data_IF_307066057992
#
_entry.id   IF_307066057992
#
_cell.length_a   1.000
_cell.length_b   1.000
_cell.length_c   1.000
_cell.angle_alpha   90.00
_cell.angle_beta   90.00
_cell.angle_gamma   90.00
#
_symmetry.space_group_name_H-M   'P 1'
#
loop_
_entity.id
_entity.type
_entity.pdbx_description
1 polymer ?
#
# COMPACT_ATOMS: atom_id res chain seq x y z
N UNK A 1 -3.15 -32.20 -14.52
CA UNK A 1 -2.64 -33.01 -13.33
C UNK A 1 -3.32 -32.61 -11.71
N UNK A 2 -3.13 -31.26 -11.64
CA UNK A 2 -3.82 -31.00 -9.87
C UNK A 2 -5.34 -31.16 -9.50
N UNK A 3 -5.98 -31.19 -10.67
CA UNK A 3 -7.58 -31.95 -10.88
C UNK A 3 -7.58 -32.81 -10.70
N UNK A 4 -6.76 -33.89 -10.37
CA UNK A 4 -6.71 -35.31 -10.25
C UNK A 4 -6.55 -35.30 -8.12
N UNK A 5 -7.47 -35.72 -7.58
CA UNK A 5 -8.02 -35.93 -6.09
C UNK A 5 -6.36 -36.38 -5.67
N UNK A 6 -5.82 -37.54 -6.38
CA UNK A 6 -5.06 -38.03 -5.38
C UNK A 6 -3.33 -37.27 -5.98
N UNK A 7 -2.79 -36.26 -6.45
CA UNK A 7 -2.22 -35.16 -6.78
C UNK A 7 -1.94 -34.72 -5.38
N UNK A 8 -0.95 -34.71 -4.37
CA UNK A 8 -0.83 -34.15 -3.17
C UNK A 8 -0.24 -32.49 -3.44
N UNK A 9 -0.72 -31.55 -3.67
CA UNK A 9 -0.81 -30.09 -3.94
C UNK A 9 0.98 -29.51 -3.16
N UNK A 10 0.42 -29.94 -1.76
CA UNK A 10 1.37 -29.76 -0.87
C UNK A 10 2.31 -30.86 -0.78
N UNK A 11 2.98 -31.89 -2.03
CA UNK A 11 4.09 -32.49 -1.09
C UNK A 11 5.26 -31.97 -1.19
N UNK A 12 6.50 -32.84 -0.51
CA UNK A 12 7.72 -32.31 0.20
C UNK A 12 8.64 -32.77 -0.37
N UNK A 13 9.51 -31.94 -1.35
CA UNK A 13 10.91 -33.07 -1.75
C UNK A 13 11.73 -33.16 -0.59
N UNK A 14 13.20 -33.98 -1.19
CA UNK A 14 14.21 -34.16 0.20
C UNK A 14 14.67 -32.67 0.78
N UNK A 15 14.73 -31.94 0.60
CA UNK A 15 14.60 -29.95 1.35
C UNK A 15 13.42 -29.82 2.13
N UNK A 16 12.30 -30.77 2.07
CA UNK A 16 11.07 -30.32 2.79
C UNK A 16 10.88 -28.77 1.70
N UNK A 17 10.78 -28.84 0.88
CA UNK A 17 9.86 -27.74 -0.22
C UNK A 17 8.74 -28.32 -0.65
N UNK A 18 7.55 -27.37 -0.71
CA UNK A 18 6.57 -27.34 -1.25
C UNK A 18 6.96 -26.45 -2.77
N UNK A 19 6.15 -27.45 -3.70
CA UNK A 19 5.75 -27.01 -5.13
C UNK A 19 5.80 -25.58 -5.04
N UNK A 20 4.67 -24.90 -4.23
CA UNK A 20 4.58 -23.50 -4.27
C UNK A 20 6.18 -22.59 -3.81
N UNK A 21 6.76 -23.09 -2.87
CA UNK A 21 7.99 -22.52 -2.52
C UNK A 21 9.00 -22.88 -3.74
N UNK A 22 9.12 -23.62 -4.41
CA UNK A 22 9.61 -23.85 -5.47
C UNK A 22 9.07 -23.05 -6.96
N UNK A 23 8.06 -22.58 -6.60
CA UNK A 23 7.22 -21.56 -7.76
C UNK A 23 7.78 -20.08 -7.81
N UNK A 24 6.98 -19.73 -6.39
CA UNK A 24 8.08 -18.63 -6.13
C UNK A 24 9.46 -18.14 -5.99
N UNK A 25 10.17 -18.92 -5.83
CA UNK A 25 11.41 -18.92 -5.67
C UNK A 25 12.09 -18.93 -7.45
N UNK A 26 11.45 -19.39 -8.08
CA UNK A 26 11.64 -19.48 -9.81
C UNK A 26 10.91 -18.68 -10.15
N UNK A 27 9.59 -17.69 -9.33
CA UNK A 27 9.45 -16.40 -9.78
C UNK A 27 8.24 -16.83 -11.30
N UNK A 28 7.52 -17.84 -10.85
CA UNK A 28 6.85 -18.30 -12.15
C UNK A 28 4.99 -18.35 -11.40
N UNK A 29 4.75 -16.94 -11.84
CA UNK A 29 3.12 -16.73 -11.38
C UNK A 29 2.24 -17.52 -11.37
N UNK A 30 2.30 -17.70 -12.85
CA UNK A 30 1.32 -18.67 -12.99
C UNK A 30 1.13 -19.69 -12.15
N UNK A 31 2.30 -20.79 -12.13
CA UNK A 31 2.12 -21.39 -11.31
C UNK A 31 2.03 -21.41 -9.64
N UNK A 32 2.17 -20.14 -9.20
CA UNK A 32 1.70 -19.92 -7.88
C UNK A 32 0.56 -19.96 -7.72
N UNK A 33 -0.43 -19.09 -8.42
CA UNK A 33 -2.04 -18.93 -8.94
C UNK A 33 -2.11 -20.52 -9.28
N UNK A 34 -1.86 -21.19 -9.93
CA UNK A 34 -2.63 -22.69 -10.02
C UNK A 34 -2.56 -23.77 -8.64
N UNK A 35 -1.46 -23.62 -8.15
CA UNK A 35 -1.09 -23.93 -6.57
C UNK A 35 -2.25 -23.70 -5.90
N UNK A 36 -2.24 -22.47 -5.38
CA UNK A 36 -2.94 -21.66 -4.88
C UNK A 36 -4.46 -21.99 -4.98
N UNK A 37 -5.14 -21.58 -6.32
CA UNK A 37 -6.27 -22.00 -6.58
C UNK A 37 -6.66 -23.76 -5.89
N UNK A 38 -5.41 -24.38 -5.90
CA UNK A 38 -5.76 -25.73 -5.33
C UNK A 38 -5.39 -26.08 -3.98
N UNK A 39 -5.01 -24.95 -3.19
CA UNK A 39 -5.31 -25.63 -1.93
C UNK A 39 -4.02 -25.63 -1.32
N UNK A 40 -2.70 -25.16 -1.95
CA UNK A 40 -1.38 -24.59 -1.78
C UNK A 40 -1.15 -24.65 -0.04
N UNK A 41 -0.58 -25.05 1.17
CA UNK A 41 -0.50 -24.64 2.12
C UNK A 41 0.54 -23.40 2.04
N UNK A 42 0.28 -22.25 1.93
CA UNK A 42 0.69 -20.84 1.88
C UNK A 42 1.86 -20.26 3.31
N UNK A 43 1.46 -20.90 4.47
CA UNK A 43 2.24 -21.08 5.82
C UNK A 43 2.94 -22.50 5.74
N UNK A 44 3.30 -23.28 4.85
CA UNK A 44 4.18 -24.35 5.16
C UNK A 44 5.72 -23.61 5.69
N UNK A 45 5.76 -24.34 6.69
CA UNK A 45 7.43 -24.21 7.32
C UNK A 45 8.30 -25.24 7.42
N UNK A 46 8.14 -26.52 6.58
CA UNK A 46 8.32 -27.17 6.98
C UNK A 46 10.46 -27.84 6.39
N UNK A 47 10.68 -26.51 5.75
CA UNK A 47 11.66 -26.60 5.12
C UNK A 47 12.97 -26.53 5.79
N UNK A 48 13.93 -27.14 5.20
CA UNK A 48 15.00 -27.71 6.30
C UNK A 48 15.50 -26.54 7.21
N UNK A 49 15.78 -25.11 6.87
CA UNK A 49 15.57 -23.58 7.43
C UNK A 49 14.23 -23.31 7.92
N UNK A 50 13.18 -23.50 7.79
CA UNK A 50 12.09 -22.71 7.99
C UNK A 50 11.72 -21.69 7.02
N UNK A 51 11.91 -21.83 6.05
CA UNK A 51 11.47 -21.00 4.77
C UNK A 51 9.90 -20.88 4.68
N UNK A 52 8.96 -19.98 4.36
CA UNK A 52 7.76 -19.97 3.54
C UNK A 52 8.06 -19.86 2.47
N UNK A 53 7.00 -19.82 1.66
CA UNK A 53 6.40 -19.37 0.35
C UNK A 53 6.47 -17.67 0.45
N UNK A 54 6.34 -16.90 1.07
CA UNK A 54 6.35 -15.50 1.19
C UNK A 54 7.67 -15.19 1.52
N UNK A 55 8.74 -15.84 2.03
CA UNK A 55 10.40 -16.01 2.41
C UNK A 55 11.01 -15.90 0.85
N UNK A 56 10.87 -17.06 0.14
CA UNK A 56 11.00 -17.44 -1.31
C UNK A 56 10.65 -16.27 -2.32
N UNK A 57 9.07 -15.99 -2.33
CA UNK A 57 8.36 -14.86 -3.15
C UNK A 57 9.43 -13.41 -2.76
N UNK A 58 9.95 -12.94 -1.71
CA UNK A 58 10.64 -12.02 -1.16
C UNK A 58 12.45 -12.26 -1.64
N UNK A 59 13.01 -12.87 -1.46
CA UNK A 59 13.96 -13.29 -2.17
C UNK A 59 13.73 -13.49 -3.49
N UNK A 60 13.12 -13.83 -4.44
CA UNK A 60 12.93 -14.21 -5.85
C UNK A 60 12.80 -12.21 -5.92
N UNK A 61 12.55 -11.91 -5.59
CA UNK A 61 12.57 -9.71 -6.14
C UNK A 61 11.18 -9.85 -7.08
N UNK A 62 10.17 -10.64 -6.76
CA UNK A 62 8.72 -10.44 -7.61
C UNK A 62 7.81 -10.21 -6.77
N UNK A 63 7.48 -8.66 -7.03
CA UNK A 63 6.23 -7.79 -5.96
C UNK A 63 4.58 -8.61 -6.27
N UNK A 64 4.43 -8.91 -8.00
CA UNK A 64 3.48 -9.43 -7.92
C UNK A 64 3.15 -11.15 -7.55
N UNK A 65 4.48 -11.78 -7.40
CA UNK A 65 4.06 -13.60 -6.39
C UNK A 65 3.91 -13.48 -4.84
N UNK A 66 4.64 -12.06 -4.59
CA UNK A 66 4.80 -11.91 -3.09
C UNK A 66 3.15 -10.99 -2.86
N UNK A 67 2.46 -10.14 -3.72
CA UNK A 67 0.84 -9.70 -3.52
C UNK A 67 0.49 -11.08 -3.40
N UNK A 68 0.48 -11.70 -3.99
CA UNK A 68 -0.44 -13.22 -4.69
C UNK A 68 -0.45 -13.65 -3.27
N UNK A 69 1.19 -14.50 -2.97
CA UNK A 69 1.55 -15.07 -1.54
C UNK A 69 0.47 -14.70 -0.36
N UNK A 70 0.26 -13.06 -0.22
CA UNK A 70 -0.13 -12.37 0.51
C UNK A 70 -2.10 -12.33 0.90
N UNK A 71 -1.96 -12.23 -0.32
CA UNK A 71 -3.69 -12.56 -0.85
C UNK A 71 -4.87 -13.94 -0.19
N UNK A 72 -3.42 -14.93 -0.51
CA UNK A 72 -3.71 -16.07 0.12
C UNK A 72 -3.54 -16.23 1.44
N UNK A 73 -3.14 -15.41 2.31
CA UNK A 73 -3.52 -15.44 3.70
C UNK A 73 -2.04 -15.85 4.12
N UNK A 74 -0.64 -15.38 3.57
CA UNK A 74 0.63 -15.82 4.36
C UNK A 74 1.06 -14.69 4.93
N UNK A 75 1.30 -15.36 6.28
CA UNK A 75 1.78 -14.69 7.63
C UNK A 75 3.32 -14.02 7.55
N UNK A 76 3.13 -12.83 7.42
CA UNK A 76 4.00 -11.80 7.71
C UNK A 76 5.16 -11.63 8.60
N UNK A 77 4.56 -12.32 9.75
CA UNK A 77 5.42 -12.77 10.88
C UNK A 77 6.51 -13.92 11.33
N UNK A 78 6.32 -14.71 10.37
CA UNK A 78 6.60 -15.60 10.48
C UNK A 78 8.40 -15.74 10.47
N UNK A 79 8.98 -16.42 11.22
CA UNK A 79 10.56 -16.47 10.97
C UNK A 79 11.32 -17.52 11.33
N UNK A 80 12.12 -17.77 9.65
CA UNK A 80 13.39 -18.88 9.65
C UNK A 80 13.73 -19.19 11.00
N UNK A 81 14.69 -20.21 10.61
CA UNK A 81 15.80 -20.82 11.57
C UNK A 81 16.65 -19.68 11.98
N UNK A 82 17.39 -18.61 11.62
CA UNK A 82 18.05 -17.29 12.04
C UNK A 82 17.09 -16.51 12.15
N UNK A 83 15.64 -16.38 12.64
CA UNK A 83 15.00 -15.38 12.91
C UNK A 83 14.90 -14.12 12.53
N UNK A 84 14.85 -14.39 10.91
CA UNK A 84 14.56 -13.51 9.89
C UNK A 84 13.05 -13.82 9.49
N UNK A 85 12.41 -12.30 9.19
CA UNK A 85 10.75 -12.28 8.16
C UNK A 85 10.75 -12.51 7.15
N UNK A 86 9.95 -12.56 6.41
CA UNK A 86 10.30 -12.43 4.78
C UNK A 86 10.58 -11.05 3.94
N UNK A 87 10.29 -9.89 5.19
CA UNK A 87 10.41 -8.44 4.56
C UNK A 87 11.93 -8.64 4.84
N UNK A 88 12.87 -8.68 5.78
CA UNK A 88 13.92 -8.78 6.31
C UNK A 88 15.02 -9.28 5.46
N UNK A 89 14.47 -10.66 4.54
CA UNK A 89 15.13 -11.34 3.98
C UNK A 89 14.88 -11.02 2.67
N UNK A 90 14.10 -10.22 2.27
CA UNK A 90 13.61 -9.93 1.04
C UNK A 90 14.66 -8.34 0.98
N UNK A 91 14.95 -7.15 1.90
CA UNK A 91 15.71 -6.41 2.59
C UNK A 91 17.02 -7.00 2.47
N UNK A 92 17.59 -8.10 2.92
CA UNK A 92 18.86 -8.08 2.81
C UNK A 92 19.29 -8.01 1.51
N UNK A 93 18.87 -8.89 0.55
CA UNK A 93 18.95 -8.85 -0.92
C UNK A 93 18.42 -7.80 -1.76
N UNK A 94 18.37 -6.53 -0.87
CA UNK A 94 17.96 -5.38 -1.78
C UNK A 94 16.61 -5.20 -2.71
N UNK A 95 15.86 -6.66 -2.52
CA UNK A 95 14.22 -6.16 -3.06
C UNK A 95 13.30 -5.48 -2.21
N UNK A 96 13.53 -3.99 -2.81
CA UNK A 96 12.70 -2.91 -1.65
C UNK A 96 10.94 -3.16 -2.24
N UNK A 97 10.74 -3.76 -3.62
CA UNK A 97 9.35 -3.82 -3.93
C UNK A 97 8.30 -4.26 -3.27
N UNK A 98 9.45 -6.20 -2.97
CA UNK A 98 8.91 -6.61 -2.17
C UNK A 98 8.51 -6.81 -0.89
N UNK A 99 9.82 -5.87 -0.48
CA UNK A 99 10.02 -5.34 1.55
C UNK A 99 8.38 -4.34 1.12
N UNK A 100 8.43 -3.54 0.29
CA UNK A 100 6.99 -2.16 0.10
C UNK A 100 5.41 -3.27 0.34
N UNK A 101 5.78 -4.26 -0.51
CA UNK A 101 4.79 -5.02 -0.83
C UNK A 101 4.27 -5.62 0.48
N UNK A 102 5.04 -6.17 1.52
CA UNK A 102 5.01 -6.93 2.56
C UNK A 102 4.27 -6.08 3.59
N UNK A 103 5.16 -4.77 3.93
CA UNK A 103 5.58 -4.16 5.09
C UNK A 103 4.03 -3.06 4.98
N UNK A 104 3.60 -2.81 3.71
CA UNK A 104 2.17 -2.33 3.27
C UNK A 104 0.97 -3.01 3.15
N UNK A 105 1.13 -4.04 3.31
CA UNK A 105 -0.13 -5.47 3.03
C UNK A 105 -1.14 -5.13 3.73
N UNK A 106 -2.44 -5.06 3.17
CA UNK A 106 -4.16 -4.89 3.78
C UNK A 106 -4.47 -5.68 3.27
N UNK A 107 -4.91 -6.82 3.58
CA UNK A 107 -5.97 -7.85 3.49
C UNK A 107 -7.25 -7.27 3.05
N UNK A 108 -7.44 -8.29 2.08
CA UNK A 108 -9.11 -7.85 1.10
C UNK A 108 -10.17 -8.33 2.74
N UNK A 109 -9.50 -9.20 2.84
CA UNK A 109 -10.70 -9.89 3.62
C UNK A 109 -10.79 -8.70 5.17
N UNK A 110 -9.79 -8.22 5.99
CA UNK A 110 -9.70 -6.74 6.80
C UNK A 110 -11.19 -5.75 5.99
N UNK A 111 -10.71 -5.26 4.89
CA UNK A 111 -11.76 -4.52 4.66
C UNK A 111 -13.44 -4.98 4.26
N UNK A 112 -13.54 -6.14 4.07
CA UNK A 112 -14.98 -6.68 3.61
C UNK A 112 -15.53 -7.21 5.00
N UNK A 113 -14.99 -7.04 6.38
CA UNK A 113 -15.43 -6.69 7.71
C UNK A 113 -16.24 -5.20 8.15
N UNK A 114 -15.91 -5.04 6.87
CA UNK A 114 -16.81 -3.73 6.98
C UNK A 114 -18.24 -3.40 5.97
N UNK A 115 -18.02 -4.29 4.70
CA UNK A 115 -19.01 -4.66 3.81
C UNK A 115 -20.31 -5.33 4.47
N UNK A 116 -20.25 -5.67 5.19
CA UNK A 116 -21.74 -6.01 5.76
C UNK A 116 -22.11 -5.21 7.59
N UNK A 117 -23.28 -5.02 7.70
CA UNK A 117 -23.77 -4.77 8.93
C UNK A 117 -22.98 -5.41 10.16
N UNK A 118 -22.30 -5.17 11.16
CA UNK A 118 -22.11 -5.46 12.25
C UNK A 118 -22.75 -5.31 13.48
N UNK A 119 -23.56 -6.38 14.36
CA UNK A 119 -24.17 -6.17 15.81
C UNK A 119 -25.35 -5.19 15.61
N UNK A 120 -25.79 -4.24 16.19
CA UNK A 120 -27.31 -3.78 15.79
C UNK A 120 -27.10 -2.96 14.56
N UNK A 121 -26.26 -2.79 13.92
CA UNK A 121 -26.37 -1.66 12.45
C UNK A 121 -27.14 -2.46 11.71
N UNK A 122 -27.92 -1.47 10.95
CA UNK A 122 -29.19 -1.75 9.73
C UNK A 122 -28.11 -1.83 8.50
N UNK A 123 -27.20 -1.07 8.14
CA UNK A 123 -26.06 -0.37 6.44
C UNK A 123 -25.11 -1.22 7.38
N UNK A 124 -23.99 -1.52 6.54
CA UNK A 124 -22.74 -1.73 6.48
C UNK A 124 -22.18 -0.10 6.14
N UNK A 125 -20.96 -0.31 7.30
CA UNK A 125 -20.05 1.15 7.20
C UNK A 125 -19.55 1.52 5.34
N UNK A 126 -19.08 0.43 4.96
CA UNK A 126 -18.65 0.62 3.41
C UNK A 126 -19.88 -0.44 2.55
N UNK A 127 -20.48 0.53 1.81
CA UNK A 127 -20.85 -0.49 0.39
C UNK A 127 -19.78 -1.51 -0.35
N UNK A 128 -20.66 -2.90 -0.57
CA UNK A 128 -19.70 -3.99 -1.37
C UNK A 128 -18.95 -3.57 -2.15
N UNK A 129 -19.95 -2.84 -3.31
CA UNK A 129 -19.28 -2.30 -3.97
C UNK A 129 -17.87 -1.01 -4.36
N UNK A 130 -17.69 -0.59 -2.83
CA UNK A 130 -16.37 -0.08 -2.82
C UNK A 130 -15.41 -0.84 -2.01
N UNK A 131 -15.71 -1.71 -1.69
CA UNK A 131 -14.53 -2.78 -1.68
C UNK A 131 -13.14 -2.74 -2.75
N UNK A 132 -13.63 -2.90 -3.82
CA UNK A 132 -12.46 -3.45 -4.51
C UNK A 132 -11.49 -1.43 -4.95
N UNK A 133 -12.68 -0.87 -5.35
CA UNK A 133 -12.05 0.44 -5.71
C UNK A 133 -11.01 0.95 -4.42
N UNK A 134 -11.64 1.25 -3.32
CA UNK A 134 -11.21 1.53 -1.91
C UNK A 134 -9.84 0.85 -1.44
N UNK A 135 -9.87 -1.02 -1.59
CA UNK A 135 -8.63 -1.83 -1.46
C UNK A 135 -7.19 -1.33 -2.65
N UNK A 136 -7.73 -1.32 -4.00
CA UNK A 136 -6.73 -0.63 -5.19
C UNK A 136 -6.26 0.79 -4.61
N UNK A 137 -6.69 1.25 -3.64
CA UNK A 137 -6.35 2.94 -3.44
C UNK A 137 -5.46 2.68 -2.02
N UNK A 138 -5.94 1.61 -0.96
CA UNK A 138 -4.82 1.54 0.40
C UNK A 138 -3.70 0.40 -0.28
N UNK A 139 -3.89 -0.20 -1.18
CA UNK A 139 -2.55 -1.08 -1.40
C UNK A 139 -1.84 -0.95 -2.83
N UNK A 140 -2.11 0.71 -3.02
CA UNK A 140 -1.10 1.63 -3.60
C UNK A 140 0.46 2.15 -2.96
N UNK A 141 1.24 1.80 -3.75
CA UNK A 141 2.76 2.44 -3.10
C UNK A 141 2.86 3.63 -3.19
N UNK A 142 2.30 4.68 -4.39
CA UNK A 142 2.38 5.92 -5.17
C UNK A 142 1.67 6.64 -4.17
N UNK A 143 2.03 7.43 -2.98
CA UNK A 143 1.49 7.83 -2.26
C UNK A 143 1.11 9.56 -2.74
N UNK A 144 1.80 10.12 -3.77
CA UNK A 144 1.61 11.64 -4.51
C UNK A 144 -0.15 11.48 -4.46
N UNK A 145 -0.36 12.47 -3.78
CA UNK A 145 -1.82 13.15 -3.89
C UNK A 145 -2.20 13.39 -5.28
N UNK A 146 -1.42 13.73 -6.11
CA UNK A 146 -1.99 14.03 -7.51
C UNK A 146 -2.48 12.36 -7.89
N UNK A 147 -1.35 11.05 -7.79
CA UNK A 147 -1.90 9.89 -8.50
C UNK A 147 -3.35 9.49 -7.32
N UNK A 148 -3.66 9.70 -6.48
CA UNK A 148 -4.29 9.16 -5.54
C UNK A 148 -5.50 9.86 -5.62
N UNK A 149 -5.84 11.21 -6.24
CA UNK A 149 -6.67 12.03 -6.76
C UNK A 149 -7.06 11.44 -7.96
N UNK A 150 -6.13 10.99 -8.72
CA UNK A 150 -6.97 10.70 -10.12
C UNK A 150 -7.23 9.05 -10.08
N UNK A 151 -7.14 8.35 -8.89
CA UNK A 151 -7.61 7.05 -8.59
C UNK A 151 -9.14 7.27 -8.07
N UNK A 152 -9.50 8.19 -7.56
CA UNK A 152 -10.46 8.81 -7.12
C UNK A 152 -11.42 9.23 -8.31
N UNK A 153 -10.49 9.97 -8.83
CA UNK A 153 -11.76 10.28 -10.43
C UNK A 153 -11.52 9.67 -11.56
N UNK A 154 -10.79 8.62 -11.77
CA UNK A 154 -11.17 7.24 -12.57
C UNK A 154 -11.81 6.52 -12.18
N UNK A 155 -12.45 6.09 -10.60
CA UNK A 155 -13.61 5.15 -10.77
C UNK A 155 -14.61 6.22 -10.13
N UNK A 156 -15.95 5.49 -11.48
CA UNK A 156 -17.23 6.25 -10.79
C UNK A 156 -17.90 5.90 -9.74
N UNK A 157 -17.74 5.13 -8.70
CA UNK A 157 -18.17 4.87 -7.79
C UNK A 157 -17.50 6.28 -6.98
N UNK A 158 -16.15 6.14 -6.86
CA UNK A 158 -15.23 7.09 -5.63
C UNK A 158 -15.61 8.57 -6.18
N UNK A 159 -16.20 8.57 -7.36
CA UNK A 159 -16.49 10.08 -7.13
C UNK A 159 -18.13 10.59 -6.47
N UNK A 160 -18.94 9.39 -6.92
CA UNK A 160 -20.24 9.69 -5.49
C UNK A 160 -20.15 10.22 -4.29
N UNK A 161 -20.07 11.81 -3.80
CA UNK A 161 -20.02 12.24 -2.81
C UNK A 161 -20.56 11.06 -1.36
N UNK A 162 -21.43 10.47 -1.45
CA UNK A 162 -21.99 9.83 -0.51
C UNK A 162 -20.97 8.93 -0.15
N UNK A 163 -20.82 7.64 -1.09
CA UNK A 163 -19.74 6.64 -1.18
C UNK A 163 -18.58 7.18 -0.48
N UNK A 164 -17.62 8.47 -1.45
CA UNK A 164 -16.80 8.88 -0.58
C UNK A 164 -16.31 9.06 0.52
N UNK A 165 -17.91 9.66 0.85
CA UNK A 165 -17.82 9.88 2.74
C UNK A 165 -17.89 8.37 3.54
N UNK A 166 -18.16 7.74 3.06
CA UNK A 166 -18.18 6.00 3.49
C UNK A 166 -16.95 6.03 3.38
N UNK A 167 -16.17 6.00 2.37
CA UNK A 167 -14.50 5.64 2.04
C UNK A 167 -13.37 5.91 3.33
N UNK A 168 -13.90 7.32 3.72
CA UNK A 168 -12.55 7.94 4.52
C UNK A 168 -13.40 7.86 5.50
N UNK A 169 -14.42 7.57 6.23
CA UNK A 169 -14.98 7.09 7.39
C UNK A 169 -14.38 5.89 7.69
N UNK A 170 -13.85 5.03 6.55
CA UNK A 170 -13.94 3.57 7.08
C UNK A 170 -12.00 3.95 7.18
N UNK A 171 -11.17 4.56 6.54
CA UNK A 171 -9.67 4.73 6.63
C UNK A 171 -9.75 5.44 8.31
N UNK A 172 -10.74 6.15 8.54
CA UNK A 172 -10.67 6.68 10.49
C UNK A 172 -10.75 5.71 11.15
N UNK A 173 -11.46 4.75 10.52
CA UNK A 173 -11.91 3.65 11.63
C UNK A 173 -10.17 2.62 11.85
N UNK A 174 -10.04 2.12 10.38
CA UNK A 174 -8.85 1.71 10.27
C UNK A 174 -7.69 2.19 10.71
N UNK A 175 -7.15 3.62 10.38
CA UNK A 175 -6.41 4.09 11.28
C UNK A 175 -6.25 4.17 12.79
N UNK A 176 -7.41 3.79 13.13
CA UNK A 176 -7.62 3.63 14.73
C UNK A 176 -7.41 2.11 15.17
N UNK A 177 -7.83 1.29 14.31
CA UNK A 177 -7.98 0.08 14.36
C UNK A 177 -6.26 -0.02 14.69
N UNK A 178 -5.48 -0.03 13.77
CA UNK A 178 -3.92 0.10 13.59
C UNK A 178 -2.97 0.24 14.93
N UNK A 179 -3.89 1.42 15.68
CA UNK A 179 -3.16 1.89 16.80
C UNK A 179 -3.58 1.40 18.36
N UNK A 180 -4.58 0.85 18.11
CA UNK A 180 -5.70 -0.43 19.30
C UNK A 180 -4.76 -1.74 19.12
N UNK A 181 -4.05 -2.29 18.19
CA UNK A 181 -3.74 -3.58 17.95
C UNK A 181 -2.70 -3.82 19.14
N UNK A 182 -2.14 -5.11 19.83
CA UNK A 182 -1.12 -5.21 20.72
C UNK A 182 0.10 -4.19 20.55
N UNK A 183 0.75 -4.53 18.82
CA UNK A 183 2.03 -4.50 18.45
C UNK A 183 1.22 -2.96 17.60
N UNK A 184 1.27 -2.06 17.75
CA UNK A 184 0.82 -0.93 17.02
C UNK A 184 1.43 -0.41 15.69
N UNK A 185 0.47 -0.84 14.78
CA UNK A 185 1.53 -0.61 13.50
C UNK A 185 1.34 0.81 12.91
N UNK A 186 2.35 1.63 13.41
CA UNK A 186 2.58 3.06 12.91
C UNK A 186 2.22 3.61 11.64
N UNK A 187 2.75 2.72 10.66
CA UNK A 187 3.04 2.77 9.19
C UNK A 187 1.67 2.71 8.65
N UNK A 188 1.02 1.37 9.06
CA UNK A 188 -0.35 1.19 8.86
C UNK A 188 -1.29 2.73 8.75
N UNK A 189 -1.45 2.66 10.05
CA UNK A 189 -1.95 3.56 10.77
C UNK A 189 -1.79 5.45 10.40
N UNK A 190 -0.50 5.75 9.93
CA UNK A 190 0.08 6.80 9.19
C UNK A 190 -0.52 6.89 7.69
N UNK A 191 -0.76 5.60 6.53
CA UNK A 191 -1.29 5.40 5.93
C UNK A 191 -2.75 5.95 5.75
N UNK A 192 -3.08 5.08 6.25
CA UNK A 192 -4.45 5.31 6.47
C UNK A 192 -5.25 6.47 6.72
N UNK A 193 -4.59 7.01 7.84
CA UNK A 193 -4.90 8.77 7.81
C UNK A 193 -4.53 9.37 7.11
N UNK A 194 -2.95 9.39 6.26
CA UNK A 194 -2.96 10.05 5.09
C UNK A 194 -4.13 9.99 4.15
N UNK A 195 -4.24 8.30 3.28
CA UNK A 195 -5.25 8.14 2.45
C UNK A 195 -6.90 9.10 3.20
N UNK A 196 -7.42 9.23 4.53
CA UNK A 196 -8.43 9.87 4.77
C UNK A 196 -8.28 10.96 4.56
N UNK A 197 -7.10 11.74 4.87
CA UNK A 197 -7.19 13.18 4.55
C UNK A 197 -7.21 13.84 2.67
N UNK A 198 -6.74 12.78 1.59
CA UNK A 198 -6.46 12.64 0.70
C UNK A 198 -8.19 12.60 -0.04
N UNK A 199 -8.72 11.93 0.58
CA UNK A 199 -10.22 11.36 0.33
C UNK A 199 -11.12 12.47 0.91
N UNK A 200 -11.19 13.25 1.75
CA UNK A 200 -11.73 14.20 2.77
C UNK A 200 -11.37 15.17 1.59
N UNK A 201 -10.15 15.76 0.98
CA UNK A 201 -10.07 16.57 0.24
C UNK A 201 -10.56 16.53 -1.13
N UNK A 202 -10.55 15.33 -1.34
CA UNK A 202 -11.30 14.66 -2.86
C UNK A 202 -13.01 15.32 -2.36
N UNK A 203 -13.22 14.89 -1.17
CA UNK A 203 -15.14 14.92 -0.75
C UNK A 203 -15.86 16.32 -0.96
N UNK A 204 -14.07 17.24 -0.30
CA UNK A 204 -14.65 18.88 0.27
C UNK A 204 -14.60 19.26 -1.72
N UNK A 205 -13.94 18.81 -2.42
CA UNK A 205 -13.51 19.56 -3.96
C UNK A 205 -15.38 19.06 -4.43
N UNK A 206 -15.59 17.66 -4.32
CA UNK A 206 -16.70 17.24 -4.80
C UNK A 206 -18.41 17.83 -4.26
N UNK A 207 -17.79 18.03 -3.70
CA UNK A 207 -19.19 19.02 -2.81
C UNK A 207 -19.75 20.24 -3.45
N UNK A 208 -18.43 21.10 -4.13
CA UNK A 208 -18.51 22.58 -4.52
C UNK A 208 -19.32 22.54 -6.14
N UNK A 209 -19.73 21.70 -6.98
CA UNK A 209 -20.14 21.55 -8.16
C UNK A 209 -19.60 21.04 -9.08
N UNK A 210 -19.40 21.37 -10.65
CA UNK A 210 -18.66 20.46 -11.73
C UNK A 210 -17.61 20.45 -11.79
N UNK A 211 -16.70 19.98 -12.07
CA UNK A 211 -15.17 19.76 -12.58
C UNK A 211 -14.08 20.08 -11.52
N UNK A 212 -14.54 19.72 -9.94
CA UNK A 212 -13.94 19.87 -9.01
C UNK A 212 -12.76 18.84 -8.57
N UNK A 213 -12.28 17.37 -9.21
CA UNK A 213 -11.18 16.98 -9.23
C UNK A 213 -10.37 17.70 -9.95
N UNK A 214 -10.58 18.23 -11.06
CA UNK A 214 -9.72 18.90 -11.62
C UNK A 214 -9.40 20.02 -11.53
N UNK A 215 -10.11 20.89 -10.79
CA UNK A 215 -9.53 21.73 -9.84
C UNK A 215 -8.66 21.40 -8.59
N UNK A 216 -8.91 20.71 -8.26
CA UNK A 216 -8.13 20.13 -7.10
C UNK A 216 -6.63 19.56 -7.58
N UNK A 217 -6.54 18.96 -8.85
CA UNK A 217 -5.34 18.46 -9.75
C UNK A 217 -4.61 19.48 -10.09
N UNK A 218 -5.44 20.66 -10.40
CA UNK A 218 -4.60 21.86 -10.93
C UNK A 218 -3.96 23.09 -9.74
N UNK A 219 -4.39 22.80 -8.13
CA UNK A 219 -4.05 22.89 -7.47
C UNK A 219 -2.75 22.55 -6.74
N UNK A 220 -2.83 21.04 -6.89
CA UNK A 220 -2.09 20.40 -6.35
C UNK A 220 -0.85 20.37 -7.75
N UNK A 221 -0.82 20.82 -8.71
CA UNK A 221 0.22 20.82 -9.37
C UNK A 221 0.61 22.31 -9.87
N UNK A 222 0.13 23.26 -9.28
CA UNK A 222 0.56 24.88 -9.16
C UNK A 222 1.53 24.52 -8.69
N UNK A 223 2.95 24.76 -9.31
CA UNK A 223 4.04 25.66 -8.90
C UNK A 223 4.17 27.15 -8.66
N UNK A 224 5.43 27.35 -7.70
CA UNK A 224 5.47 28.94 -7.30
C UNK A 224 5.99 29.16 -8.72
N UNK A 225 6.09 30.61 -8.18
CA UNK A 225 6.46 31.86 -9.72
C UNK A 225 8.09 31.68 -9.02
N UNK A 226 9.01 30.88 -10.40
CA UNK A 226 10.48 31.22 -9.91
C UNK A 226 10.90 29.64 -10.04
N UNK A 227 10.62 28.55 -9.92
CA UNK A 227 11.51 27.10 -9.98
C UNK A 227 10.18 26.32 -9.75
N UNK A 228 8.86 26.53 -9.93
CA UNK A 228 7.82 25.68 -9.90
C UNK A 228 7.45 25.30 -8.82
N UNK A 229 8.23 24.90 -7.70
CA UNK A 229 7.93 23.95 -6.71
C UNK A 229 6.35 23.81 -6.19
N UNK A 230 5.86 22.82 -5.95
CA UNK A 230 4.28 22.54 -5.65
C UNK A 230 3.72 22.65 -3.95
N UNK A 231 3.66 24.18 -4.02
CA UNK A 231 3.91 25.21 -2.81
C UNK A 231 2.24 24.26 -1.83
N UNK A 232 1.57 24.58 -2.91
CA UNK A 232 -0.18 23.87 -1.82
C UNK A 232 0.05 22.56 -1.85
N UNK A 233 0.50 21.40 -2.82
CA UNK A 233 0.71 19.88 -2.55
C UNK A 233 2.02 19.74 -0.89
N UNK A 234 2.78 21.17 -1.16
CA UNK A 234 3.67 20.17 -0.27
C UNK A 234 3.15 20.66 1.68
N UNK A 235 2.34 21.98 1.32
CA UNK A 235 1.45 22.22 2.84
C UNK A 235 0.42 21.26 2.97
N UNK A 236 -0.25 20.86 1.55
CA UNK A 236 -1.62 19.98 2.18
C UNK A 236 -0.48 19.34 2.81
N UNK A 237 0.18 18.25 2.27
CA UNK A 237 1.26 16.66 3.13
C UNK A 237 1.52 17.01 4.33
N UNK A 238 1.96 18.83 4.69
CA UNK A 238 2.51 18.76 5.85
C UNK A 238 1.28 19.01 7.40
N UNK A 239 0.22 19.21 6.47
CA UNK A 239 -1.31 19.66 7.26
C UNK A 239 -1.53 17.81 7.49
N UNK A 240 -1.57 17.10 6.73
CA UNK A 240 -2.01 15.72 6.61
C UNK A 240 -1.35 15.04 8.30
N UNK A 241 0.09 15.26 7.87
CA UNK A 241 0.96 14.66 8.96
C UNK A 241 0.64 15.48 10.55
N UNK A 242 -0.10 16.95 10.52
CA UNK A 242 0.01 17.61 11.62
C UNK A 242 -1.26 17.14 12.21
N UNK A 243 -2.38 16.73 11.50
CA UNK A 243 -3.52 15.70 11.70
C UNK A 243 -3.77 14.97 12.19
N UNK A 244 -2.31 14.28 12.21
CA UNK A 244 -2.30 12.66 12.87
C UNK A 244 -2.70 12.58 14.10
N UNK A 245 -3.62 12.14 14.62
CA UNK A 245 -4.19 12.29 15.91
C UNK A 245 -3.45 11.39 17.24
N UNK A 246 -2.80 10.74 16.91
CA UNK A 246 -1.82 10.18 17.58
C UNK A 246 -0.34 10.67 17.74
N UNK A 247 -0.42 11.22 18.75
CA UNK A 247 1.21 12.68 18.72
C UNK A 247 2.08 11.69 19.52
N UNK A 248 1.92 10.50 20.13
CA UNK A 248 3.00 9.87 20.57
C UNK A 248 3.42 8.82 19.95
N UNK A 249 3.00 8.48 18.68
CA UNK A 249 3.50 8.11 17.58
C UNK A 249 4.96 8.54 17.46
N UNK A 250 5.86 7.53 17.38
CA UNK A 250 7.13 7.51 16.69
C UNK A 250 7.61 8.18 15.44
N UNK A 251 6.82 7.48 14.60
CA UNK A 251 6.96 7.67 13.47
C UNK A 251 6.48 9.18 13.23
N UNK A 252 5.48 9.61 13.41
CA UNK A 252 5.31 11.04 13.35
C UNK A 252 5.85 11.96 14.03
N UNK A 253 6.77 11.63 15.24
CA UNK A 253 7.70 12.76 16.17
C UNK A 253 8.73 12.68 15.29
N UNK A 254 9.13 11.63 14.17
CA UNK A 254 10.64 11.52 13.20
C UNK A 254 9.97 12.52 11.96
N UNK A 255 8.86 12.32 12.18
CA UNK A 255 8.30 13.14 10.38
C UNK A 255 8.28 14.80 10.93
N UNK A 256 7.79 14.74 11.93
CA UNK A 256 7.69 16.22 11.97
C UNK A 256 8.99 17.17 12.63
N UNK A 257 10.65 16.00 12.81
CA UNK A 257 11.08 16.68 13.39
C UNK A 257 11.98 16.97 12.08
N UNK A 258 12.30 15.91 11.09
CA UNK A 258 12.38 15.89 9.99
C UNK A 258 12.16 17.14 8.73
N UNK A 259 10.84 17.49 8.61
CA UNK A 259 9.90 17.96 7.90
C UNK A 259 10.30 20.09 8.54
N UNK A 260 9.54 19.79 9.95
CA UNK A 260 8.97 20.96 10.90
C UNK A 260 10.33 22.49 10.49
N UNK A 261 11.43 21.91 10.13
CA UNK A 261 12.38 23.14 10.11
C UNK A 261 12.95 23.72 8.54
N UNK A 262 12.50 22.23 8.08
CA UNK A 262 12.47 22.84 6.50
C UNK A 262 11.57 23.88 5.94
N UNK A 263 11.91 24.94 5.83
CA UNK A 263 11.44 25.78 4.69
C UNK A 263 11.10 25.37 3.35
N UNK A 264 9.39 25.65 3.21
CA UNK A 264 8.59 25.40 2.25
C UNK A 264 9.34 25.03 0.85
N UNK A 265 9.82 24.27 -0.22
CA UNK A 265 10.51 24.52 -0.95
C UNK A 265 11.77 24.34 -1.17
N UNK A 266 12.39 23.69 0.45
CA UNK A 266 14.10 23.11 0.15
C UNK A 266 13.65 21.77 0.85
N UNK A 267 14.74 20.91 0.53
CA UNK A 267 15.04 19.56 1.05
C UNK A 267 15.24 19.22 2.42
N UNK A 268 15.26 17.85 3.08
CA UNK A 268 13.74 17.10 2.38
C UNK A 268 12.30 17.50 2.19
N UNK A 269 11.72 17.40 1.35
CA UNK A 269 9.97 17.80 1.30
C UNK A 269 9.39 16.93 1.94
N UNK A 270 8.39 17.78 2.63
CA UNK A 270 7.82 16.63 3.13
C UNK A 270 6.97 15.19 2.36
N UNK A 271 6.69 15.20 1.24
CA UNK A 271 6.27 14.17 0.22
C UNK A 271 7.86 13.47 0.42
N UNK A 272 8.41 13.62 0.27
CA UNK A 272 9.95 12.41 -0.17
C UNK A 272 9.81 12.40 1.67
N UNK A 273 10.09 12.52 3.09
CA UNK A 273 10.40 11.86 4.09
C UNK A 273 9.04 11.43 4.11
N UNK A 274 7.42 11.44 4.10
CA UNK A 274 6.16 10.69 4.17
C UNK A 274 6.96 9.31 3.39
N UNK A 275 6.77 9.67 2.31
CA UNK A 275 6.71 8.37 1.20
C UNK A 275 8.41 7.48 2.02
N UNK A 276 9.33 8.02 2.15
CA UNK A 276 10.55 7.32 3.16
C UNK A 276 9.93 6.49 4.17
N UNK A 277 9.30 7.03 5.16
CA UNK A 277 8.74 6.85 6.16
C UNK A 277 7.36 5.61 6.09
N UNK A 278 6.91 5.54 4.96
CA UNK A 278 5.80 4.87 4.71
C UNK A 278 5.86 3.44 3.95
N UNK A 279 7.47 3.70 2.86
CA UNK A 279 7.61 2.17 2.04
C UNK A 279 9.14 2.19 2.41
N UNK A 280 10.00 2.84 3.17
CA UNK A 280 11.25 2.09 3.58
C UNK A 280 12.09 3.03 2.74
N UNK A 281 13.71 3.16 3.70
CA UNK A 281 14.39 3.44 2.72
C UNK A 281 15.25 2.85 0.80
N UNK A 282 14.46 3.81 0.28
CA UNK A 282 15.67 3.35 -0.60
C UNK A 282 17.17 4.03 -1.16
N UNK A 283 17.63 3.33 -0.92
CA UNK A 283 18.56 3.46 -1.14
C UNK A 283 19.33 3.42 -2.85
N UNK A 284 19.46 4.25 -3.44
CA UNK A 284 19.65 4.52 -5.05
C UNK A 284 18.98 3.30 -5.46
N UNK A 285 17.90 3.79 -6.63
CA UNK A 285 17.56 3.62 -7.62
C UNK A 285 17.47 4.45 -8.77
N UNK A 286 18.09 4.05 -9.88
CA UNK A 286 18.20 4.26 -11.09
C UNK A 286 16.69 4.35 -11.66
N UNK A 287 15.54 4.44 -11.38
CA UNK A 287 14.70 4.53 -11.95
C UNK A 287 14.01 6.01 -12.01
N UNK A 288 13.94 6.23 -13.14
CA UNK A 288 12.95 7.92 -12.99
C UNK A 288 11.70 7.97 -12.54
N UNK A 289 10.96 8.82 -11.91
CA UNK A 289 9.80 8.70 -11.38
C UNK A 289 9.14 10.30 -12.06
N UNK A 290 7.49 9.85 -12.77
CA UNK A 290 7.12 11.34 -13.28
C UNK A 290 7.28 12.66 -11.93
N UNK A 291 7.45 13.53 -12.61
CA UNK A 291 7.59 14.27 -11.60
C UNK A 291 5.89 15.14 -11.71
N UNK A 292 5.27 14.58 -11.92
CA UNK A 292 3.56 15.27 -11.51
C UNK A 292 2.74 13.64 -10.67
N UNK A 293 3.14 13.02 -11.04
CA UNK A 293 2.62 11.80 -9.89
C UNK A 293 2.95 10.79 -9.47
N UNK A 294 4.53 10.94 -9.93
CA UNK A 294 5.09 9.86 -8.99
C UNK A 294 5.23 8.37 -9.43
N UNK A 295 4.74 8.75 -11.01
CA UNK A 295 4.78 6.98 -11.51
C UNK A 295 6.16 6.70 -12.23
N UNK A 296 6.42 5.32 -11.83
CA UNK A 296 7.76 4.92 -11.98
C UNK A 296 7.84 4.72 -13.58
N UNK A 297 9.32 4.51 -14.08
CA UNK A 297 9.50 4.77 -15.56
C UNK A 297 8.77 5.57 -16.47
N UNK A 298 8.89 6.66 -16.27
CA UNK A 298 8.16 8.10 -16.81
C UNK A 298 9.16 8.62 -17.08
N UNK A 299 9.78 8.01 -18.25
CA UNK A 299 11.26 8.74 -19.35
C UNK A 299 11.05 10.27 -19.97
N UNK A 300 9.66 10.53 -20.84
CA UNK A 300 8.92 11.58 -21.35
C UNK A 300 7.66 12.16 -21.38
N UNK A 301 6.94 10.81 -20.88
CA UNK A 301 5.73 11.21 -21.28
C UNK A 301 5.01 10.03 -20.22
N UNK A 302 4.42 10.13 -19.28
CA UNK A 302 3.69 9.48 -18.50
C UNK A 302 2.70 8.80 -18.84
N UNK A 303 2.92 7.37 -19.05
CA UNK A 303 1.50 6.71 -19.80
C UNK A 303 0.62 7.14 -18.89
N UNK A 304 0.35 6.98 -16.95
CA UNK A 304 -0.95 7.11 -16.83
C UNK A 304 -1.33 9.00 -16.94
N UNK A 305 -0.56 9.70 -16.10
CA UNK A 305 -0.74 11.17 -16.41
C UNK A 305 -1.17 11.95 -17.18
N UNK A 306 -0.45 11.67 -18.70
CA UNK A 306 -0.35 11.76 -19.83
C UNK A 306 0.85 13.50 -19.58
N UNK A 307 1.37 13.60 -18.43
CA UNK A 307 2.52 14.67 -18.86
C UNK A 307 3.67 14.16 -18.41
N UNK A 308 4.84 15.17 -19.03
CA UNK A 308 5.86 15.48 -18.48
C UNK A 308 6.30 15.51 -17.49
#
# INVERSE_FOLDING_TARGET
LLSNPNVRVNCLDEYSMTPLMHAAYKSKADMCRLLLQHGADVNCNEHEYGYTALMFAGLSGNAEITEMILDAGAETDLVNSVGRTAAQMAAFVGQHDCVTVINNFFSRARLEYYTRPQGSEIEPKLPPKLAGPLHKIIMTTNLNPVKMVMLVKEDPLLVDVVALEKCYRVMDLLCEQCVKQQDMNEVLAMKMHYISCVLQKCLAFLQEGDDNLDALLRSLLKGRDGDGFPQYQEKFIRDCSRKFPYCEATLLQQLVRSIAPVEIGNDPTAFSVLTQALTGQMVLMDTEYCATCGEKGADKKCSFCKMV
#
